data_IF_498719666121
#
_entry.id   IF_498719666121
#
_cell.length_a   1.000
_cell.length_b   1.000
_cell.length_c   1.000
_cell.angle_alpha   90.00
_cell.angle_beta   90.00
_cell.angle_gamma   90.00
#
_symmetry.space_group_name_H-M   'P 1'
#
loop_
_entity.id
_entity.type
_entity.pdbx_description
1 polymer ?
#
# COMPACT_ATOMS: atom_id res chain seq x y z
N UNK A 1 27.85 -23.55 8.15
CA UNK A 1 26.93 -23.13 8.95
C UNK A 1 25.98 -22.59 8.52
N UNK A 2 24.40 -22.61 8.53
CA UNK A 2 23.61 -21.63 8.49
C UNK A 2 23.00 -21.05 9.15
N UNK A 3 23.18 -19.50 9.62
CA UNK A 3 22.50 -18.47 10.19
C UNK A 3 21.26 -18.73 9.73
N UNK A 4 20.38 -19.12 10.87
CA UNK A 4 18.99 -18.71 10.65
C UNK A 4 18.58 -17.36 11.43
N UNK A 5 19.03 -16.13 10.62
CA UNK A 5 18.45 -14.95 11.27
C UNK A 5 16.78 -15.12 11.93
N UNK A 6 16.14 -15.25 12.58
CA UNK A 6 14.68 -15.38 13.11
C UNK A 6 14.41 -14.13 13.62
N UNK A 7 13.83 -13.11 12.98
CA UNK A 7 13.47 -12.30 13.27
C UNK A 7 12.50 -12.28 14.29
N UNK A 8 12.53 -11.71 15.73
CA UNK A 8 11.97 -11.10 16.70
C UNK A 8 10.84 -10.78 15.52
N UNK A 9 9.40 -11.73 16.19
CA UNK A 9 8.11 -11.23 15.70
C UNK A 9 8.02 -9.64 16.58
N UNK A 10 7.40 -9.11 15.47
CA UNK A 10 7.33 -7.32 15.98
C UNK A 10 6.17 -7.15 17.41
N UNK A 11 5.99 -6.46 18.09
CA UNK A 11 5.06 -6.36 19.39
C UNK A 11 3.72 -6.08 18.20
N UNK A 12 2.44 -7.02 18.47
CA UNK A 12 1.48 -6.82 18.65
C UNK A 12 0.80 -5.17 18.71
N UNK A 13 0.36 -4.42 17.34
CA UNK A 13 -0.28 -3.53 17.40
C UNK A 13 -1.74 -3.42 18.38
N UNK A 14 -1.78 -1.98 19.25
CA UNK A 14 -3.13 -2.25 20.09
C UNK A 14 -4.43 -2.45 19.00
N UNK A 15 -5.23 -2.71 19.79
CA UNK A 15 -6.21 -3.53 19.42
C UNK A 15 -7.18 -2.39 19.42
N UNK A 16 -8.16 -1.87 18.45
CA UNK A 16 -9.62 -1.42 18.99
C UNK A 16 -10.52 -1.22 17.79
N UNK A 17 -11.70 -1.28 17.81
CA UNK A 17 -12.74 -1.41 17.36
C UNK A 17 -12.56 -1.39 15.13
N UNK A 18 -12.23 0.01 15.28
CA UNK A 18 -11.88 0.40 13.74
C UNK A 18 -10.73 0.22 12.94
N UNK A 19 -9.99 -0.64 13.83
CA UNK A 19 -8.74 -1.11 13.46
C UNK A 19 -8.47 -1.88 11.88
N UNK A 20 -9.91 -2.67 12.06
CA UNK A 20 -10.08 -3.94 10.78
C UNK A 20 -10.67 -3.24 9.72
N UNK A 21 -11.86 -2.32 9.71
CA UNK A 21 -12.25 -1.91 8.96
C UNK A 21 -11.38 -0.50 8.18
N UNK A 22 -10.30 0.01 8.87
CA UNK A 22 -9.39 0.84 8.56
C UNK A 22 -8.40 0.09 7.46
N UNK A 23 -7.96 -1.44 8.09
CA UNK A 23 -6.77 -2.34 7.90
C UNK A 23 -7.33 -2.68 6.14
N UNK A 24 -8.81 -3.46 6.09
CA UNK A 24 -9.48 -3.52 5.07
C UNK A 24 -9.60 -2.79 3.79
N UNK A 25 -10.02 -1.24 4.53
CA UNK A 25 -9.78 -0.28 3.33
C UNK A 25 -8.11 -0.23 2.41
N UNK A 26 -7.32 0.11 3.65
CA UNK A 26 -6.04 -0.04 3.20
C UNK A 26 -5.94 -1.28 2.29
N UNK A 27 -5.55 -2.27 2.44
CA UNK A 27 -6.16 -3.17 1.66
C UNK A 27 -6.00 -3.33 0.02
N UNK A 28 -7.89 -3.15 -0.20
CA UNK A 28 -8.19 -2.56 -0.94
C UNK A 28 -7.69 -1.07 -2.12
N UNK A 29 -7.72 -0.15 -1.37
CA UNK A 29 -7.34 1.32 -1.91
C UNK A 29 -6.43 0.77 -2.67
N UNK A 30 -5.04 0.35 -2.17
CA UNK A 30 -3.87 -0.07 -2.96
C UNK A 30 -3.97 -1.04 -3.76
N UNK A 31 -4.09 -2.34 -4.21
CA UNK A 31 -4.37 -2.60 -5.29
C UNK A 31 -5.80 -1.79 -6.33
N UNK A 32 -6.24 -1.28 -6.06
CA UNK A 32 -7.28 -0.56 -6.73
C UNK A 32 -6.73 0.76 -7.18
N UNK A 33 -5.74 1.82 -6.50
CA UNK A 33 -5.00 2.37 -7.49
C UNK A 33 -4.44 2.40 -8.46
N UNK A 34 -3.06 0.89 -7.83
CA UNK A 34 -2.94 0.44 -9.46
C UNK A 34 -4.06 0.07 -10.70
N UNK A 35 -4.77 -0.45 -10.44
CA UNK A 35 -5.77 -0.69 -11.46
C UNK A 35 -5.94 0.67 -12.57
N UNK A 36 -6.23 2.33 -11.20
CA UNK A 36 -6.79 3.21 -11.85
C UNK A 36 -5.50 4.02 -12.75
N UNK A 37 -4.56 3.32 -12.10
CA UNK A 37 -3.29 3.95 -12.68
C UNK A 37 -3.05 3.61 -14.10
N UNK A 38 -3.27 2.38 -14.05
CA UNK A 38 -2.95 1.53 -15.87
C UNK A 38 -3.86 1.91 -16.77
N UNK A 39 -5.42 1.84 -16.31
CA UNK A 39 -6.59 2.43 -16.87
C UNK A 39 -6.54 3.34 -17.35
N UNK A 40 -5.58 4.76 -16.60
CA UNK A 40 -5.43 6.20 -17.04
C UNK A 40 -4.57 6.29 -18.13
N UNK A 41 -3.62 5.27 -18.38
CA UNK A 41 -2.72 5.19 -18.64
C UNK A 41 -3.18 5.95 -20.67
N UNK A 42 -2.33 6.68 -21.24
CA UNK A 42 -2.45 6.81 -23.07
C UNK A 42 -2.41 6.09 -23.78
N UNK A 43 -1.09 4.98 -23.58
CA UNK A 43 -0.68 4.02 -24.24
C UNK A 43 -1.74 2.76 -23.71
N UNK A 44 -1.12 1.78 -24.91
CA UNK A 44 -2.27 0.59 -25.13
C UNK A 44 -1.43 -0.37 -24.60
N UNK A 45 -1.98 -0.77 -23.16
CA UNK A 45 -1.27 -1.75 -22.20
C UNK A 45 -0.95 -3.22 -22.69
N UNK A 46 -1.85 -2.91 -23.59
CA UNK A 46 -2.21 -4.59 -24.07
C UNK A 46 -2.30 -5.23 -23.21
N UNK A 47 -1.56 -6.95 -22.81
CA UNK A 47 -1.57 -8.11 -21.86
C UNK A 47 -1.38 -7.64 -20.53
N UNK A 48 -0.36 -6.40 -20.47
CA UNK A 48 -0.25 -5.95 -18.84
C UNK A 48 -1.37 -5.61 -18.32
N UNK A 49 -1.97 -4.93 -19.06
CA UNK A 49 -3.32 -4.62 -18.13
C UNK A 49 -4.45 -5.06 -16.96
N UNK A 50 -5.00 -6.66 -17.94
CA UNK A 50 -5.41 -7.45 -17.37
C UNK A 50 -4.21 -8.66 -16.58
N UNK A 51 -3.56 -8.57 -16.56
CA UNK A 51 -2.37 -9.41 -15.99
C UNK A 51 -2.21 -8.56 -14.45
N UNK A 52 -1.74 -7.02 -14.26
CA UNK A 52 -1.60 -6.44 -13.35
C UNK A 52 -3.02 -6.12 -12.63
N UNK A 53 -4.39 -6.25 -13.49
CA UNK A 53 -5.74 -5.86 -11.93
C UNK A 53 -5.71 -7.30 -12.11
N UNK A 54 -5.58 -8.72 -12.52
CA UNK A 54 -5.20 -9.90 -11.86
C UNK A 54 -4.56 -10.19 -10.34
N UNK A 55 -3.59 -9.34 -10.81
CA UNK A 55 -2.56 -9.62 -9.54
C UNK A 55 -2.32 -8.57 -8.62
N UNK A 56 -3.36 -7.33 -8.82
CA UNK A 56 -4.01 -6.73 -7.95
C UNK A 56 -5.30 -6.89 -7.14
N UNK A 57 -6.30 -8.03 -7.97
CA UNK A 57 -7.26 -8.56 -7.00
C UNK A 57 -6.53 -9.65 -6.48
N UNK A 58 -5.71 -10.25 -6.41
CA UNK A 58 -4.77 -11.47 -6.04
C UNK A 58 -3.69 -11.11 -4.49
N UNK A 59 -3.35 -9.91 -4.50
CA UNK A 59 -2.69 -9.10 -3.59
C UNK A 59 -3.41 -8.46 -2.30
N UNK A 60 -4.54 -7.96 -3.53
CA UNK A 60 -5.86 -7.39 -2.51
C UNK A 60 -6.57 -8.74 -1.66
N UNK A 61 -7.36 -9.40 -2.39
CA UNK A 61 -7.38 -10.95 -1.44
C UNK A 61 -6.59 -11.68 -0.01
N UNK A 62 -5.31 -11.51 -0.80
CA UNK A 62 -4.04 -11.82 0.21
C UNK A 62 -4.18 -10.71 1.50
N UNK A 63 -4.64 -9.51 1.47
CA UNK A 63 -3.80 -8.07 1.99
C UNK A 63 -5.56 -8.58 2.90
N UNK A 64 -6.62 -8.86 2.47
CA UNK A 64 -7.71 -9.17 2.98
C UNK A 64 -7.93 -9.42 3.86
N UNK A 65 -7.59 -11.19 3.38
CA UNK A 65 -7.57 -12.30 4.38
C UNK A 65 -6.60 -12.33 5.88
N UNK A 66 -5.09 -11.39 5.73
CA UNK A 66 -4.29 -10.97 6.66
C UNK A 66 -5.12 -10.00 7.75
N UNK A 67 -5.74 -8.75 7.09
CA UNK A 67 -6.05 -7.82 7.42
C UNK A 67 -7.46 -8.33 8.48
N UNK A 68 -8.07 -9.25 7.99
CA UNK A 68 -9.04 -10.08 8.95
C UNK A 68 -8.81 -11.45 9.73
N UNK A 69 -8.08 -12.03 9.39
CA UNK A 69 -7.98 -13.36 9.89
C UNK A 69 -6.45 -12.67 11.34
N UNK A 70 -5.85 -11.87 10.72
CA UNK A 70 -4.62 -12.08 11.64
C UNK A 70 -3.99 -10.25 11.79
N UNK A 71 -5.01 -9.28 12.20
CA UNK A 71 -5.35 -7.96 12.55
C UNK A 71 -4.40 -7.44 13.45
N UNK A 72 -4.03 -8.36 14.48
CA UNK A 72 -2.95 -7.90 15.68
C UNK A 72 -1.53 -7.19 15.35
N UNK A 73 -1.11 -8.28 13.69
CA UNK A 73 0.17 -8.11 12.96
C UNK A 73 0.12 -7.48 11.63
N UNK A 74 -1.10 -6.64 11.35
CA UNK A 74 -1.27 -5.62 10.25
C UNK A 74 -0.77 -4.48 10.42
N UNK A 75 0.15 -4.15 10.24
CA UNK A 75 0.46 -2.21 9.74
C UNK A 75 0.22 -1.75 8.48
N UNK A 76 -0.56 -0.92 8.87
CA UNK A 76 -1.01 0.18 7.93
C UNK A 76 0.11 0.01 6.85
N UNK A 77 -0.27 -0.18 5.46
CA UNK A 77 0.93 0.39 4.49
C UNK A 77 0.49 1.98 3.97
N UNK A 78 -0.56 2.20 4.08
CA UNK A 78 -0.72 4.12 3.88
C UNK A 78 0.09 4.50 4.74
N UNK A 79 0.57 4.38 5.98
CA UNK A 79 1.51 4.81 7.05
C UNK A 79 2.54 4.96 6.47
N UNK A 80 3.27 3.89 5.88
CA UNK A 80 4.90 4.02 5.12
C UNK A 80 4.81 4.62 4.36
N UNK A 81 4.29 4.58 2.92
CA UNK A 81 3.92 5.49 1.89
C UNK A 81 3.02 7.04 2.21
N UNK A 82 1.98 6.69 2.82
CA UNK A 82 1.98 8.59 3.73
C UNK A 82 3.00 9.37 3.84
N UNK A 83 3.76 8.77 4.15
CA UNK A 83 5.45 9.62 4.25
C UNK A 83 6.24 9.68 3.30
N UNK A 84 6.47 8.95 2.58
CA UNK A 84 6.55 9.09 0.81
C UNK A 84 6.13 10.10 0.47
N UNK A 85 4.51 9.98 0.34
CA UNK A 85 4.52 10.73 -0.65
C UNK A 85 3.96 12.18 0.10
N UNK A 86 3.90 12.33 1.65
CA UNK A 86 4.14 13.82 2.10
C UNK A 86 5.57 14.03 1.85
N UNK A 87 6.49 13.75 1.81
CA UNK A 87 7.88 14.08 1.35
C UNK A 87 8.34 15.22 -0.22
N UNK A 88 7.27 13.89 -0.77
CA UNK A 88 7.48 14.15 -2.37
C UNK A 88 6.19 15.20 -2.68
N UNK A 89 5.57 15.47 -1.83
CA UNK A 89 4.44 17.01 -2.33
C UNK A 89 5.30 18.17 -1.25
N UNK A 90 6.32 18.29 -0.20
CA UNK A 90 6.78 18.73 0.42
C UNK A 90 7.73 19.35 -0.63
N UNK A 91 8.60 18.49 -0.74
CA UNK A 91 9.98 18.66 -2.16
C UNK A 91 8.79 19.18 -3.29
N UNK A 92 7.92 19.23 -3.97
CA UNK A 92 7.16 19.80 -5.26
C UNK A 92 6.94 20.71 -4.60
N UNK A 93 6.33 21.46 -3.12
CA UNK A 93 6.08 22.43 -2.98
C UNK A 93 7.38 23.67 -2.86
N UNK A 94 8.45 22.52 -2.47
CA UNK A 94 9.51 23.97 -2.31
C UNK A 94 9.80 24.23 -3.63
N UNK A 95 9.93 23.35 -4.37
CA UNK A 95 10.62 23.67 -5.95
C UNK A 95 9.63 24.83 -6.66
N UNK A 96 8.38 24.72 -6.18
CA UNK A 96 7.60 25.38 -7.19
C UNK A 96 7.98 26.95 -6.61
N UNK A 97 7.84 26.97 -5.05
CA UNK A 97 8.07 28.23 -4.49
C UNK A 97 9.42 28.86 -5.20
N UNK A 98 10.64 28.47 -5.21
CA UNK A 98 11.68 28.37 -5.47
C UNK A 98 12.21 28.82 -7.07
N UNK A 99 10.64 28.43 -7.93
CA UNK A 99 10.70 28.99 -9.16
C UNK A 99 9.87 29.66 -9.46
N UNK A 100 9.19 30.09 -9.10
CA UNK A 100 8.04 31.20 -8.83
C UNK A 100 8.62 32.57 -8.05
N UNK A 101 9.61 32.46 -7.18
CA UNK A 101 10.44 33.28 -6.58
C UNK A 101 11.86 33.97 -7.20
#
# INVERSE_FOLDING_TARGET
MWLLVAREPRPDAPDWPGRRMLAAVDAVVWPMLWVLLIQHTPEPVGLVGPFVTAMAVLLGLGRLHRALWVNQRYWFTTWRWGKVMAAMLLIGAVLKVTMTA
#
